data_IF_261627375662
#
_entry.id   IF_261627375662
#
_cell.length_a   1.000
_cell.length_b   1.000
_cell.length_c   1.000
_cell.angle_alpha   90.00
_cell.angle_beta   90.00
_cell.angle_gamma   90.00
#
_symmetry.space_group_name_H-M   'P 1'
#
loop_
_entity.id
_entity.type
_entity.pdbx_description
1 polymer ?
#
# COMPACT_ATOMS: atom_id res chain seq x y z
N UNK A 1 6.35 5.44 -0.20
CA UNK A 1 4.49 5.43 -0.95
C UNK A 1 4.47 5.97 -1.83
N UNK A 2 5.13 7.06 -2.27
CA UNK A 2 5.29 7.57 -3.72
C UNK A 2 5.91 6.51 -4.78
N UNK A 3 7.13 6.48 -3.97
CA UNK A 3 8.40 5.43 -5.36
C UNK A 3 7.37 4.44 -4.83
N UNK A 4 7.77 3.30 -4.28
CA UNK A 4 6.95 2.04 -4.59
C UNK A 4 5.15 1.88 -5.44
N UNK A 5 4.83 3.44 -5.34
CA UNK A 5 3.57 3.06 -6.32
C UNK A 5 4.09 3.21 -7.69
N UNK A 6 5.25 4.42 -7.55
CA UNK A 6 5.73 4.49 -8.88
C UNK A 6 6.15 3.12 -9.47
N UNK A 7 6.95 2.70 -8.65
CA UNK A 7 7.58 1.24 -9.00
C UNK A 7 6.69 0.26 -9.18
N UNK A 8 5.63 0.10 -8.69
CA UNK A 8 4.48 -1.01 -8.72
C UNK A 8 2.84 0.04 -9.31
N UNK A 9 3.24 0.09 -10.49
CA UNK A 9 2.29 1.03 -10.95
C UNK A 9 0.91 -0.51 -10.58
N UNK A 10 1.18 -1.45 -10.96
CA UNK A 10 0.25 -2.96 -10.98
C UNK A 10 -0.27 -3.08 -9.72
N UNK A 11 0.71 -2.63 -8.91
CA UNK A 11 -0.33 -2.66 -7.37
C UNK A 11 -1.11 -1.86 -6.95
N UNK A 12 -2.75 -2.28 -6.68
CA UNK A 12 -3.76 -1.96 -6.46
C UNK A 12 -3.79 -1.61 -5.04
N UNK A 13 -3.15 -2.65 -4.14
CA UNK A 13 -3.14 -2.96 -2.30
C UNK A 13 -1.90 -3.32 -2.22
N UNK A 14 -1.31 -2.24 -1.31
CA UNK A 14 -0.40 -2.75 -0.44
C UNK A 14 0.01 -2.55 1.04
N UNK A 15 0.44 -2.89 1.74
CA UNK A 15 0.74 -2.72 3.13
C UNK A 15 2.28 -2.31 3.67
N UNK A 16 2.47 -1.30 4.73
CA UNK A 16 3.52 -1.30 5.79
C UNK A 16 3.33 -2.04 6.79
N UNK A 17 2.76 -2.95 6.95
CA UNK A 17 2.50 -3.98 8.42
C UNK A 17 1.52 -3.12 9.06
N UNK A 18 1.20 -1.86 9.32
CA UNK A 18 0.50 -0.61 10.08
C UNK A 18 -0.61 -0.55 9.24
N UNK A 19 -0.45 -0.11 8.20
CA UNK A 19 -1.83 0.21 7.62
C UNK A 19 -1.74 -0.68 5.85
N UNK A 20 -3.26 -0.43 5.66
CA UNK A 20 -3.10 -1.29 4.19
C UNK A 20 -4.03 -0.18 3.62
N UNK A 21 -3.21 0.07 2.40
CA UNK A 21 -3.04 1.54 1.29
C UNK A 21 -3.89 0.71 -0.09
N UNK A 22 -5.19 0.96 -0.33
CA UNK A 22 -5.55 0.72 -1.70
C UNK A 22 -5.36 2.22 -2.71
N UNK A 23 -4.79 1.80 -3.81
CA UNK A 23 -4.55 2.88 -4.81
C UNK A 23 -6.08 2.89 -5.76
N UNK A 24 -7.16 3.93 -5.47
CA UNK A 24 -7.49 4.45 -6.15
C UNK A 24 -7.60 6.56 -6.69
N UNK A 25 -7.50 6.16 -8.23
CA UNK A 25 -7.40 7.31 -8.97
C UNK A 25 -5.97 7.64 -8.67
N UNK A 26 -4.74 7.07 -8.87
CA UNK A 26 -3.82 7.75 -8.61
C UNK A 26 -3.18 7.66 -7.33
N UNK A 27 -4.54 7.83 -6.16
CA UNK A 27 -4.04 8.17 -4.62
C UNK A 27 -4.18 6.97 -4.13
N UNK A 28 -3.20 7.07 -2.84
CA UNK A 28 -3.39 5.96 -1.85
C UNK A 28 -4.37 6.70 -0.68
N UNK A 29 -5.44 5.33 -0.85
CA UNK A 29 -5.97 5.43 0.74
C UNK A 29 -5.75 4.74 1.60
N UNK A 30 -5.45 4.88 2.40
CA UNK A 30 -4.30 3.94 3.96
C UNK A 30 -5.46 3.92 5.07
N UNK A 31 -5.52 2.74 5.62
CA UNK A 31 -6.57 2.70 7.07
C UNK A 31 -5.31 3.18 7.91
N UNK A 32 -5.70 3.76 9.45
CA UNK A 32 -5.73 3.95 10.75
C UNK A 32 -4.61 2.50 10.94
N UNK A 33 -3.40 3.47 11.42
CA UNK A 33 -2.51 2.32 11.42
C UNK A 33 -3.01 2.05 13.10
N UNK A 34 -3.00 0.18 13.33
CA UNK A 34 -3.16 -0.32 14.57
C UNK A 34 -2.25 0.25 15.62
N UNK A 35 -2.00 0.27 16.90
CA UNK A 35 -1.43 0.33 18.31
C UNK A 35 -0.27 -0.13 18.45
N UNK A 36 1.11 -0.27 18.52
CA UNK A 36 2.26 -0.36 18.71
C UNK A 36 2.54 -1.08 17.29
N UNK A 37 2.68 -1.11 15.99
CA UNK A 37 2.68 -1.74 14.71
C UNK A 37 3.82 -0.66 14.75
N UNK A 38 4.75 -1.84 13.71
CA UNK A 38 6.33 -1.06 12.89
C UNK A 38 6.10 -0.71 11.62
N UNK A 39 6.36 0.03 11.17
CA UNK A 39 6.20 0.26 9.84
C UNK A 39 7.88 -0.27 8.92
N UNK A 40 7.23 -1.00 8.03
CA UNK A 40 8.49 -1.97 7.44
C UNK A 40 8.27 -1.26 6.02
N UNK A 41 8.99 -2.43 5.46
CA UNK A 41 9.18 -1.69 3.98
C UNK A 41 7.90 -1.84 3.41
N UNK A 42 7.14 -1.64 2.15
CA UNK A 42 5.77 -1.73 1.40
C UNK A 42 5.76 -2.94 0.66
N UNK A 43 5.03 -3.75 0.90
CA UNK A 43 4.65 -4.55 0.36
C UNK A 43 3.34 -4.81 -0.40
N UNK A 44 3.23 -5.32 -1.66
CA UNK A 44 2.01 -5.77 -2.44
C UNK A 44 0.99 -6.87 -1.99
N UNK A 45 -0.52 -6.36 -1.58
CA UNK A 45 -0.64 -7.27 -1.40
C UNK A 45 -1.95 -8.24 -2.37
N UNK A 46 -2.44 -7.29 -3.13
CA UNK A 46 -3.14 -7.43 -4.35
C UNK A 46 -2.64 -6.30 -5.35
N UNK A 47 -2.05 -7.08 -6.25
CA UNK A 47 -1.70 -7.08 -7.93
C UNK A 47 -2.65 -6.58 -8.49
N UNK A 48 -3.39 -5.66 -9.35
CA UNK A 48 -4.35 -5.40 -10.69
C UNK A 48 -4.46 -7.26 -11.23
N UNK A 49 -5.25 -7.90 -10.67
CA UNK A 49 -5.72 -9.06 -11.27
C UNK A 49 -6.53 -8.76 -12.45
N UNK A 50 -5.79 -9.32 -13.38
CA UNK A 50 -5.67 -9.49 -15.53
C UNK A 50 -6.89 -9.63 -15.90
#
# INVERSE_FOLDING_TARGET
>A
MKEFMQTNPDCKEFTDQCSICTVADGKAECSTPQIACVKQAYQCTAPASK
#
